data_IF_919476873740
#
_entry.id   IF_919476873740
#
_cell.length_a   1.000
_cell.length_b   1.000
_cell.length_c   1.000
_cell.angle_alpha   90.00
_cell.angle_beta   90.00
_cell.angle_gamma   90.00
#
_symmetry.space_group_name_H-M   'P 1'
#
loop_
_entity.id
_entity.type
_entity.pdbx_description
1 polymer ?
#
# COMPACT_ATOMS: atom_id res chain seq x y z
N UNK A 1 -13.69 -23.24 -6.79
CA UNK A 1 -14.26 -21.68 -6.30
C UNK A 1 -13.01 -20.95 -6.95
N UNK A 2 -13.30 -20.23 -7.70
CA UNK A 2 -12.17 -19.20 -8.35
C UNK A 2 -12.18 -18.10 -7.84
N UNK A 3 -11.00 -17.62 -6.84
CA UNK A 3 -10.34 -16.02 -6.55
C UNK A 3 -10.21 -15.41 -8.06
N UNK A 4 -11.03 -14.52 -8.38
CA UNK A 4 -11.40 -13.74 -9.20
C UNK A 4 -9.98 -13.00 -9.13
N UNK A 5 -9.32 -12.96 -10.26
CA UNK A 5 -8.06 -12.11 -10.87
C UNK A 5 -8.23 -10.60 -11.70
N UNK A 6 -7.64 -10.17 -10.68
CA UNK A 6 -7.33 -8.78 -10.86
C UNK A 6 -7.18 -7.80 -12.45
N UNK A 7 -8.14 -8.49 -13.04
CA UNK A 7 -8.24 -7.55 -14.31
C UNK A 7 -9.28 -6.85 -14.50
N UNK A 8 -8.39 -5.35 -14.04
CA UNK A 8 -8.97 -3.80 -14.12
C UNK A 8 -9.17 -3.38 -15.54
N UNK A 9 -10.46 -3.55 -15.85
CA UNK A 9 -10.98 -3.21 -17.27
C UNK A 9 -10.64 -1.59 -17.75
N UNK A 10 -10.17 -0.91 -17.09
CA UNK A 10 -9.83 0.68 -17.48
C UNK A 10 -8.64 0.92 -18.00
N UNK A 11 -8.97 1.69 -19.24
CA UNK A 11 -8.00 1.86 -19.98
C UNK A 11 -7.15 2.62 -19.42
N UNK A 12 -5.67 2.50 -19.17
CA UNK A 12 -4.56 3.05 -18.27
C UNK A 12 -4.67 4.75 -18.45
N UNK A 13 -6.11 5.26 -17.44
CA UNK A 13 -5.50 6.90 -16.77
C UNK A 13 -3.93 7.59 -17.30
N UNK A 14 -3.91 8.74 -17.68
CA UNK A 14 -2.54 9.39 -17.44
C UNK A 14 -2.04 9.37 -16.44
N UNK A 15 -2.37 9.38 -15.27
CA UNK A 15 -2.09 9.29 -13.99
C UNK A 15 -1.34 7.93 -14.00
N UNK A 16 -1.48 6.34 -14.61
CA UNK A 16 -1.16 5.05 -14.62
C UNK A 16 -0.13 5.10 -15.55
N UNK A 17 -0.28 6.15 -16.66
CA UNK A 17 1.40 5.66 -17.55
C UNK A 17 2.07 6.67 -16.72
N UNK A 18 1.99 8.22 -16.02
CA UNK A 18 2.47 8.43 -15.42
C UNK A 18 3.45 7.86 -13.91
N UNK A 19 2.90 6.78 -13.38
CA UNK A 19 3.56 5.75 -12.63
C UNK A 19 4.15 5.32 -12.96
N UNK A 20 4.57 5.08 -14.42
CA UNK A 20 5.48 3.76 -14.89
C UNK A 20 6.77 4.69 -15.18
N UNK A 21 6.72 6.21 -16.00
CA UNK A 21 7.58 6.90 -16.23
C UNK A 21 8.23 7.43 -15.17
N UNK A 22 7.31 7.70 -13.67
CA UNK A 22 7.93 8.15 -12.29
C UNK A 22 8.74 7.05 -11.84
N UNK A 23 8.35 5.52 -12.05
CA UNK A 23 9.16 4.63 -11.34
C UNK A 23 10.40 4.38 -11.96
N UNK A 24 10.51 4.50 -13.43
CA UNK A 24 11.56 4.70 -14.52
C UNK A 24 12.80 5.86 -13.98
N UNK A 25 12.20 6.98 -13.25
CA UNK A 25 12.84 8.01 -12.41
C UNK A 25 13.33 7.85 -11.42
N UNK A 26 13.29 6.58 -10.85
CA UNK A 26 13.82 6.35 -9.68
C UNK A 26 15.18 6.02 -9.35
N UNK A 27 15.93 5.88 -7.96
CA UNK A 27 17.55 5.71 -7.57
C UNK A 27 17.28 4.37 -7.85
N UNK A 28 18.41 3.39 -8.52
CA UNK A 28 18.34 2.13 -9.17
C UNK A 28 17.95 1.26 -6.95
N UNK A 29 18.97 1.70 -5.90
CA UNK A 29 18.75 1.47 -4.58
C UNK A 29 17.17 1.40 -4.30
N UNK A 30 16.78 2.50 -4.60
CA UNK A 30 14.99 2.74 -4.42
C UNK A 30 14.10 1.86 -5.23
N UNK A 31 14.46 1.40 -6.57
CA UNK A 31 13.66 0.54 -7.55
C UNK A 31 14.24 -1.19 -6.24
N UNK A 32 15.18 -1.51 -6.35
CA UNK A 32 15.63 -2.49 -5.57
C UNK A 32 14.84 -2.98 -4.35
N UNK A 33 14.55 -1.90 -3.76
CA UNK A 33 13.58 -1.96 -2.28
C UNK A 33 12.07 -2.08 -2.99
N UNK A 34 12.05 -1.60 -3.79
CA UNK A 34 10.57 -1.55 -3.95
C UNK A 34 10.32 -3.15 -4.58
N UNK A 35 10.83 -3.75 -5.17
CA UNK A 35 10.83 -4.88 -5.91
C UNK A 35 10.69 -5.88 -4.20
N UNK A 36 11.47 -5.53 -3.18
CA UNK A 36 11.48 -6.32 -1.70
C UNK A 36 10.18 -6.06 -0.98
N UNK A 37 9.81 -4.83 -1.11
CA UNK A 37 8.66 -4.12 -0.23
C UNK A 37 7.63 -5.17 -0.25
N UNK A 38 6.87 -4.82 0.85
CA UNK A 38 5.64 -5.85 1.06
C UNK A 38 4.50 -5.03 0.31
N UNK A 39 4.49 -3.64 0.57
CA UNK A 39 3.22 -2.91 0.54
C UNK A 39 3.41 -2.99 -1.11
N UNK A 40 2.01 -2.46 -1.73
CA UNK A 40 2.05 -1.70 -3.33
C UNK A 40 1.91 -0.29 -2.83
N UNK A 41 3.55 -0.14 -2.69
CA UNK A 41 3.59 1.31 -2.82
C UNK A 41 3.76 2.14 -4.29
N UNK A 42 3.05 3.19 -3.90
CA UNK A 42 3.42 4.25 -5.41
C UNK A 42 4.47 4.89 -5.59
N UNK A 43 4.97 5.00 -6.91
CA UNK A 43 6.10 5.36 -6.91
C UNK A 43 6.02 6.72 -6.60
N UNK A 44 5.53 8.18 -6.39
CA UNK A 44 5.21 9.09 -6.21
C UNK A 44 5.76 9.00 -4.59
N UNK A 45 4.72 8.30 -3.95
CA UNK A 45 4.85 8.14 -2.10
C UNK A 45 6.44 7.62 -1.97
N UNK A 46 7.14 6.62 -2.42
CA UNK A 46 8.21 5.95 -2.67
C UNK A 46 9.52 6.89 -2.40
N UNK A 47 9.36 7.87 -3.38
CA UNK A 47 9.78 8.54 -3.89
C UNK A 47 10.01 9.90 -2.34
N UNK A 48 9.44 10.47 -2.24
CA UNK A 48 8.90 11.21 -1.68
C UNK A 48 9.70 10.47 0.05
N UNK A 49 9.13 9.67 0.74
CA UNK A 49 9.80 8.88 1.78
C UNK A 49 11.24 8.84 1.61
N UNK A 50 11.48 8.24 0.24
CA UNK A 50 13.50 8.23 -0.14
C UNK A 50 13.89 9.35 0.36
N UNK A 51 13.51 10.18 -0.12
CA UNK A 51 13.84 11.95 0.18
C UNK A 51 14.13 12.48 1.65
N UNK A 52 13.06 12.01 1.95
CA UNK A 52 13.10 11.95 3.77
C UNK A 52 13.83 11.40 4.76
N UNK A 53 14.42 9.88 4.02
CA UNK A 53 14.85 9.29 4.93
C UNK A 53 16.24 9.94 4.24
N UNK A 54 16.92 9.99 3.17
CA UNK A 54 18.06 10.06 2.81
C UNK A 54 18.44 11.63 3.09
N UNK A 55 17.64 12.87 3.47
CA UNK A 55 17.68 13.96 4.26
C UNK A 55 18.32 13.51 5.80
N UNK A 56 17.55 12.80 6.41
CA UNK A 56 17.96 12.13 7.70
C UNK A 56 18.64 11.48 7.66
N UNK A 57 19.37 10.37 7.10
CA UNK A 57 20.15 9.51 6.88
C UNK A 57 21.49 10.55 6.42
N UNK A 58 21.77 11.45 6.36
CA UNK A 58 22.78 12.49 5.86
C UNK A 58 23.80 11.97 4.44
N UNK A 59 22.26 11.65 3.52
CA UNK A 59 23.04 11.04 2.19
C UNK A 59 23.53 9.61 2.04
N UNK A 60 23.81 8.46 3.49
CA UNK A 60 24.19 7.34 3.80
C UNK A 60 23.01 6.51 2.77
N UNK A 61 23.30 5.69 1.95
CA UNK A 61 22.11 4.88 1.08
C UNK A 61 21.90 3.62 2.41
N UNK A 62 22.64 3.24 2.83
CA UNK A 62 22.62 1.87 4.04
C UNK A 62 21.52 2.49 5.09
N UNK A 63 21.46 3.74 5.40
CA UNK A 63 20.96 4.40 6.82
C UNK A 63 19.45 4.72 6.42
N UNK A 64 19.47 5.44 4.87
CA UNK A 64 18.01 5.48 4.19
C UNK A 64 17.18 4.31 3.98
N UNK A 65 17.60 3.35 3.59
CA UNK A 65 17.02 2.15 3.44
C UNK A 65 16.23 1.50 4.86
N UNK A 66 17.21 1.13 6.15
CA UNK A 66 16.44 1.02 7.61
C UNK A 66 15.25 1.87 7.76
N UNK A 67 15.52 3.45 7.22
CA UNK A 67 14.94 4.33 7.53
C UNK A 67 12.96 4.05 6.73
N UNK A 68 13.90 3.52 5.60
CA UNK A 68 12.12 2.90 4.41
C UNK A 68 11.62 1.53 5.31
N UNK A 69 11.99 0.66 5.68
CA UNK A 69 12.07 -0.09 6.58
C UNK A 69 11.12 0.17 7.63
N UNK A 70 11.54 0.91 8.14
CA UNK A 70 10.88 1.18 9.44
C UNK A 70 9.24 1.81 9.20
N UNK A 71 9.36 2.59 8.21
CA UNK A 71 8.11 3.54 7.18
C UNK A 71 7.39 2.32 7.00
N UNK A 72 7.67 1.59 6.57
CA UNK A 72 7.10 0.09 5.64
C UNK A 72 6.41 -0.57 6.93
N UNK A 73 6.87 -1.15 7.66
CA UNK A 73 6.46 -1.50 8.94
C UNK A 73 5.36 -0.40 10.10
N UNK A 74 5.56 0.48 10.19
CA UNK A 74 4.96 1.77 10.66
C UNK A 74 3.53 1.43 9.85
N UNK A 75 3.69 1.41 8.42
CA UNK A 75 2.79 1.72 7.75
C UNK A 75 1.74 0.16 7.12
N UNK A 76 2.31 -0.78 7.59
CA UNK A 76 1.48 -1.84 7.46
C UNK A 76 1.00 -2.05 8.73
N UNK A 77 1.17 -1.85 10.17
CA UNK A 77 0.74 -1.74 11.33
C UNK A 77 -0.58 -1.20 10.96
N UNK A 78 -0.61 -0.09 10.27
CA UNK A 78 -1.96 1.25 10.64
C UNK A 78 -3.17 0.36 9.64
N UNK A 79 -2.40 -0.72 8.50
CA UNK A 79 -3.32 -1.21 7.49
C UNK A 79 -3.74 -2.23 8.02
N UNK A 80 -3.19 -2.78 8.97
CA UNK A 80 -3.39 -4.09 9.69
C UNK A 80 -4.58 -3.47 10.56
N UNK A 81 -4.92 -2.41 10.71
CA UNK A 81 -5.80 -1.93 12.09
C UNK A 81 -6.79 -1.42 11.07
N UNK A 82 -6.21 -0.93 10.35
CA UNK A 82 -8.12 -0.55 9.40
C UNK A 82 -8.83 -1.76 8.40
N UNK A 83 -7.81 -2.99 8.15
CA UNK A 83 -8.58 -4.21 7.36
C UNK A 83 -9.05 -4.90 8.98
N UNK A 84 -8.42 -4.73 10.00
CA UNK A 84 -8.99 -5.38 11.01
C UNK A 84 -10.86 -4.83 11.88
N UNK A 85 -10.39 -3.27 11.38
CA UNK A 85 -11.79 -2.48 11.98
C UNK A 85 -13.15 -2.69 10.91
N UNK A 86 -12.51 -2.55 9.58
CA UNK A 86 -13.55 -2.73 8.95
C UNK A 86 -13.87 -4.65 8.50
N UNK A 87 -13.69 -5.57 8.89
CA UNK A 87 -13.68 -6.30 9.33
C UNK A 87 -14.46 -6.26 10.88
N UNK A 88 -14.50 -6.05 11.57
CA UNK A 88 -14.92 -5.86 12.92
C UNK A 88 -16.08 -4.99 12.79
N UNK A 89 -16.45 -3.97 11.89
CA UNK A 89 -17.58 -3.41 11.22
C UNK A 89 -18.65 -4.44 10.30
N UNK A 90 -18.27 -5.21 9.31
CA UNK A 90 -19.07 -6.19 9.03
C UNK A 90 -19.44 -7.06 10.16
N UNK A 91 -18.68 -7.88 10.54
CA UNK A 91 -19.43 -8.68 11.08
C UNK A 91 -20.71 -8.48 12.42
N UNK A 92 -20.67 -6.87 12.92
CA UNK A 92 -21.52 -6.35 13.23
C UNK A 92 -22.79 -5.83 12.62
N UNK A 93 -22.59 -5.38 11.12
CA UNK A 93 -23.58 -5.17 10.35
C UNK A 93 -24.16 -7.06 10.06
N UNK A 94 -23.61 -7.61 9.70
CA UNK A 94 -24.46 -9.08 9.76
C UNK A 94 -24.98 -9.79 10.80
N UNK A 95 -24.56 -9.12 11.90
CA UNK A 95 -25.44 -9.62 12.88
C UNK A 95 -26.94 -9.00 12.88
N UNK A 96 -26.92 -7.94 12.75
CA UNK A 96 -28.19 -6.90 12.66
C UNK A 96 -29.22 -7.31 11.57
N UNK A 97 -28.64 -7.83 10.44
CA UNK A 97 -29.45 -8.17 9.59
C UNK A 97 -30.85 -9.97 9.57
N UNK A 98 -30.07 -10.75 10.46
CA UNK A 98 -30.65 -12.00 11.02
C UNK A 98 -32.18 -11.61 11.74
N UNK A 99 -33.18 -10.57 12.31
CA UNK A 99 -34.07 -10.05 12.87
C UNK A 99 -34.89 -9.64 12.26
N UNK A 100 -34.72 -9.74 10.57
CA UNK A 100 -36.22 -9.16 10.14
C UNK A 100 -36.65 -10.16 8.79
N UNK A 101 -36.79 -11.34 9.23
CA UNK A 101 -37.94 -11.95 8.55
C UNK A 101 -38.46 -13.51 9.41
N UNK A 102 -39.31 -12.76 9.89
CA UNK A 102 -40.55 -13.90 10.39
C UNK A 102 -41.83 -13.03 10.46
N UNK A 103 -42.98 -12.82 9.61
CA UNK A 103 -43.92 -13.15 9.24
C UNK A 103 -44.33 -13.94 8.55
N UNK A 104 -45.29 -15.02 8.75
CA UNK A 104 -46.72 -15.43 9.56
C UNK A 104 -47.38 -14.91 8.59
#
# INVERSE_FOLDING_TARGET
MASANQRTSLALSRSQRHNMAEYDRLPPVLRHWLAQAALPWSPTSARRAWRKAMRRALWREKVALRLMDEIEAERLAQDALVIRRELEMAARQDGKSIQITSRG
#
